data_IF_059884506442
#
_entry.id   IF_059884506442
#
_cell.length_a   1.000
_cell.length_b   1.000
_cell.length_c   1.000
_cell.angle_alpha   90.00
_cell.angle_beta   90.00
_cell.angle_gamma   90.00
#
_symmetry.space_group_name_H-M   'P 1'
#
loop_
_entity.id
_entity.type
_entity.pdbx_description
1 polymer ?
#
# COMPACT_ATOMS: atom_id res chain seq x y z
N UNK A 1 3.39 12.98 15.56
CA UNK A 1 2.75 11.97 14.44
C UNK A 1 2.39 10.34 14.88
N UNK A 2 1.55 9.52 14.80
CA UNK A 2 0.66 8.66 15.36
C UNK A 2 1.74 7.20 14.95
N UNK A 3 2.84 7.03 13.61
CA UNK A 3 3.35 6.06 13.20
C UNK A 3 4.83 6.90 13.34
N UNK A 4 5.96 6.33 14.11
CA UNK A 4 6.90 6.56 13.89
C UNK A 4 7.94 6.06 12.65
N UNK A 5 8.84 7.24 12.11
CA UNK A 5 9.60 6.70 10.51
C UNK A 5 8.30 5.99 9.48
N UNK A 6 6.93 6.95 9.48
CA UNK A 6 5.62 6.56 8.48
C UNK A 6 6.64 6.72 6.95
N UNK A 7 7.42 7.64 6.88
CA UNK A 7 8.19 8.22 5.43
C UNK A 7 9.03 7.18 4.96
N UNK A 8 9.47 6.60 6.20
CA UNK A 8 11.15 5.79 5.78
C UNK A 8 10.18 4.48 5.62
N UNK A 9 8.78 4.17 5.91
CA UNK A 9 8.38 2.56 5.39
C UNK A 9 6.89 2.86 4.91
N UNK A 10 6.27 3.78 4.41
CA UNK A 10 5.51 3.90 3.07
C UNK A 10 6.05 3.38 1.72
N UNK A 11 5.11 2.54 1.35
CA UNK A 11 5.46 2.17 -0.07
C UNK A 11 3.87 2.66 -0.67
N UNK A 12 4.34 3.43 -1.65
CA UNK A 12 3.09 3.80 -3.15
C UNK A 12 3.32 3.03 -4.01
N UNK A 13 2.09 2.51 -4.41
CA UNK A 13 2.15 1.75 -5.91
C UNK A 13 0.43 1.98 -6.64
N UNK A 14 1.31 2.64 -7.52
CA UNK A 14 -0.11 3.48 -8.80
C UNK A 14 -0.05 1.94 -10.01
N UNK A 15 -1.18 1.55 -9.92
CA UNK A 15 -1.56 0.89 -11.11
C UNK A 15 -2.45 1.29 -12.44
N UNK A 16 -2.71 1.48 -12.99
CA UNK A 16 -3.48 1.98 -14.40
C UNK A 16 -4.47 0.47 -14.47
N UNK A 17 -5.77 0.86 -14.57
CA UNK A 17 -6.61 0.28 -14.35
C UNK A 17 -7.74 0.36 -15.45
N UNK A 18 -8.76 -0.60 -16.23
CA UNK A 18 -9.95 -0.16 -17.52
C UNK A 18 -10.40 0.50 -16.75
N UNK A 19 -10.99 0.03 -15.48
CA UNK A 19 -12.24 0.47 -14.85
C UNK A 19 -12.16 0.59 -13.42
N UNK A 20 -13.32 1.52 -12.92
CA UNK A 20 -13.30 1.32 -11.10
C UNK A 20 -13.99 -0.08 -10.99
N UNK A 21 -13.82 -0.85 -11.19
CA UNK A 21 -14.65 -2.45 -10.66
C UNK A 21 -13.82 -3.31 -10.98
N UNK A 22 -12.54 -3.20 -11.86
CA UNK A 22 -11.39 -4.06 -12.38
C UNK A 22 -10.25 -3.89 -11.57
N UNK A 23 -10.13 -3.84 -10.17
CA UNK A 23 -9.29 -3.85 -9.08
C UNK A 23 -8.56 -4.65 -9.20
N UNK A 24 -7.12 -4.46 -8.94
CA UNK A 24 -5.70 -5.91 -8.51
C UNK A 24 -6.25 -6.62 -7.87
N UNK A 25 -6.64 -7.62 -7.70
CA UNK A 25 -6.48 -8.78 -6.55
C UNK A 25 -5.43 -9.55 -5.81
N UNK A 26 -4.68 -8.79 -6.52
CA UNK A 26 -3.22 -8.99 -5.91
C UNK A 26 -2.92 -8.17 -4.88
N UNK A 27 -2.44 -8.84 -3.48
CA UNK A 27 -1.92 -8.58 -2.27
C UNK A 27 -1.24 -7.11 -2.35
N UNK A 28 -1.38 -5.88 -1.25
CA UNK A 28 0.14 -4.85 -1.46
C UNK A 28 1.00 -4.97 -1.07
N UNK A 29 1.90 -4.55 -2.30
CA UNK A 29 3.33 -4.96 -1.86
C UNK A 29 4.01 -3.62 -0.48
N UNK A 30 4.31 -4.11 0.44
CA UNK A 30 4.24 -3.54 1.60
C UNK A 30 5.74 -3.44 2.08
N UNK A 31 6.51 -2.42 2.59
CA UNK A 31 8.25 -2.32 3.01
C UNK A 31 8.50 -3.21 3.94
N UNK A 32 9.15 -4.11 3.71
CA UNK A 32 9.54 -4.95 4.99
C UNK A 32 10.80 -4.91 5.37
N UNK A 33 11.02 -4.30 6.32
CA UNK A 33 12.45 -3.80 6.39
C UNK A 33 13.55 -5.14 6.64
N UNK A 34 13.16 -6.42 6.75
CA UNK A 34 13.77 -7.90 6.71
C UNK A 34 13.81 -8.24 5.38
N UNK A 35 13.55 -7.90 4.37
CA UNK A 35 13.63 -7.97 3.00
C UNK A 35 14.38 -7.22 1.91
N UNK A 36 15.25 -7.15 1.67
CA UNK A 36 15.28 -6.28 0.58
C UNK A 36 14.82 -6.22 -0.61
N UNK A 37 13.81 -5.43 -0.56
CA UNK A 37 12.85 -4.72 -2.05
C UNK A 37 13.57 -4.04 -2.79
N UNK A 38 14.33 -4.04 -4.19
CA UNK A 38 13.91 -3.71 -5.30
C UNK A 38 12.80 -2.38 -5.37
N UNK A 39 12.64 -1.33 -4.87
CA UNK A 39 11.38 -0.53 -5.10
C UNK A 39 11.48 -0.30 -6.90
N UNK A 40 10.36 -0.75 -7.24
CA UNK A 40 9.98 -0.36 -8.43
C UNK A 40 9.84 1.11 -8.62
N UNK A 41 11.14 1.76 -9.47
CA UNK A 41 11.36 3.25 -9.85
C UNK A 41 10.72 4.03 -10.95
N UNK A 42 10.26 2.50 -11.82
CA UNK A 42 9.46 2.56 -12.80
C UNK A 42 8.25 3.41 -12.46
N UNK A 43 7.70 4.74 -12.76
CA UNK A 43 6.70 5.67 -12.49
C UNK A 43 5.99 5.97 -13.71
N UNK A 44 5.03 5.28 -13.87
CA UNK A 44 3.99 5.84 -15.22
C UNK A 44 2.49 6.14 -14.68
N UNK A 45 2.47 7.60 -14.49
CA UNK A 45 1.09 8.38 -14.54
C UNK A 45 0.13 8.28 -14.91
N UNK A 46 0.49 7.50 -16.05
CA UNK A 46 -1.05 7.05 -17.42
C UNK A 46 -1.07 8.33 -17.93
N UNK A 47 -1.70 7.87 -19.50
CA UNK A 47 -1.96 9.33 -19.96
C UNK A 47 -3.14 10.33 -19.18
N UNK A 48 -3.50 10.91 -20.29
CA UNK A 48 -5.02 11.90 -19.77
C UNK A 48 -6.39 11.20 -20.22
N UNK A 49 -7.11 11.05 -19.22
CA UNK A 49 -8.41 10.18 -19.11
C UNK A 49 -8.25 8.48 -18.66
N UNK A 50 -6.97 8.18 -17.85
CA UNK A 50 -6.86 7.44 -17.67
C UNK A 50 -7.08 6.67 -15.99
N UNK A 51 -7.66 5.50 -15.36
CA UNK A 51 -7.71 5.35 -14.28
C UNK A 51 -6.78 4.99 -13.47
N UNK A 52 -6.41 5.21 -12.57
CA UNK A 52 -5.08 5.23 -11.94
C UNK A 52 -5.99 4.16 -10.08
N UNK A 53 -5.45 3.03 -10.12
CA UNK A 53 -5.83 2.35 -8.73
C UNK A 53 -4.23 2.91 -7.97
N UNK A 54 -4.51 3.62 -6.67
CA UNK A 54 -3.23 3.70 -5.82
C UNK A 54 -3.91 3.10 -4.42
N UNK A 55 -2.61 2.69 -3.95
CA UNK A 55 -2.62 1.76 -3.01
C UNK A 55 -1.40 2.41 -2.14
N UNK A 56 -1.50 2.79 -0.50
CA UNK A 56 -0.27 3.01 0.15
C UNK A 56 -0.18 2.07 1.06
N UNK A 57 0.99 1.50 1.94
CA UNK A 57 0.76 0.47 2.46
C UNK A 57 2.12 0.69 3.54
N UNK A 58 1.56 0.57 4.51
CA UNK A 58 2.96 0.45 5.56
C UNK A 58 3.04 -0.93 6.79
N UNK A 59 4.07 -0.73 6.68
CA UNK A 59 4.56 -2.45 8.09
C UNK A 59 4.40 -1.47 9.69
N UNK A 60 3.53 -1.90 10.59
CA UNK A 60 3.81 -1.74 11.68
C UNK A 60 3.99 -2.84 12.92
N UNK A 61 4.62 -2.03 13.95
CA UNK A 61 4.71 -3.74 14.96
C UNK A 61 4.02 -3.25 16.23
N UNK A 62 2.92 -3.81 16.85
CA UNK A 62 2.00 -3.41 18.07
C UNK A 62 2.03 -3.75 19.01
N UNK A 63 2.58 -3.20 19.72
CA UNK A 63 3.41 -3.79 20.92
C UNK A 63 2.16 -4.65 21.58
N UNK A 64 1.07 -5.12 21.29
CA UNK A 64 -0.04 -5.84 22.16
C UNK A 64 -0.88 -6.10 21.08
N UNK A 65 -0.02 -7.51 20.50
CA UNK A 65 -0.81 -8.21 19.04
C UNK A 65 -2.17 -9.19 19.22
N UNK A 66 -2.21 -9.18 21.04
CA UNK A 66 -3.27 -10.22 21.69
C UNK A 66 -4.24 -9.46 21.96
N UNK A 67 -4.91 -7.53 21.67
CA UNK A 67 -5.77 -7.06 22.34
C UNK A 67 -6.48 -5.85 21.45
N UNK A 68 -7.42 -5.52 21.16
CA UNK A 68 -8.21 -4.38 20.09
C UNK A 68 -7.57 -4.80 18.92
N UNK A 69 -7.39 -3.69 17.78
CA UNK A 69 -7.02 -3.93 16.65
C UNK A 69 -6.18 -4.69 15.88
N UNK A 70 -5.21 -5.32 17.05
CA UNK A 70 -4.39 -6.22 16.49
C UNK A 70 -4.49 -7.41 16.19
N UNK A 71 -5.80 -7.93 16.70
CA UNK A 71 -6.67 -9.20 16.77
C UNK A 71 -7.11 -8.99 14.80
N UNK A 72 -7.61 -7.82 14.42
CA UNK A 72 -7.82 -7.41 13.30
C UNK A 72 -7.09 -7.60 11.99
N UNK A 73 -5.98 -7.50 12.60
CA UNK A 73 -4.80 -6.93 11.46
C UNK A 73 -4.27 -7.82 10.97
N UNK A 74 -4.37 -8.44 9.09
CA UNK A 74 -3.52 -9.69 9.52
C UNK A 74 -1.88 -9.52 9.61
N UNK A 75 -1.60 -10.72 9.70
CA UNK A 75 0.29 -10.57 10.43
C UNK A 75 0.34 -11.20 9.35
N UNK A 76 1.87 -10.62 9.37
CA UNK A 76 2.52 -11.21 8.18
C UNK A 76 3.67 -11.88 8.97
N UNK A 77 4.68 -13.04 7.81
CA UNK A 77 5.50 -14.22 8.71
C UNK A 77 6.50 -13.05 9.82
N UNK A 78 6.52 -12.22 9.62
CA UNK A 78 7.80 -10.96 10.25
C UNK A 78 6.49 -10.53 12.07
N UNK A 79 5.56 -11.41 12.62
CA UNK A 79 4.92 -10.58 13.37
C UNK A 79 4.58 -9.21 13.46
N UNK A 80 4.64 -8.61 12.49
CA UNK A 80 4.11 -7.31 12.00
C UNK A 80 2.56 -6.95 11.20
N UNK A 81 2.04 -6.12 11.64
CA UNK A 81 0.95 -5.93 10.49
C UNK A 81 0.97 -4.83 9.97
N UNK A 82 0.01 -5.41 8.74
CA UNK A 82 -0.42 -4.30 7.49
C UNK A 82 -1.16 -3.13 7.90
N UNK A 83 -0.39 -1.83 7.39
CA UNK A 83 -2.04 -1.12 6.97
C UNK A 83 -1.90 -0.74 5.76
N UNK A 84 -2.99 -0.80 5.17
CA UNK A 84 -3.51 -0.24 3.72
C UNK A 84 -4.35 0.67 3.59
N UNK A 85 -4.22 1.88 2.91
CA UNK A 85 -5.47 2.23 2.31
C UNK A 85 -4.90 2.24 0.48
N UNK A 86 -6.81 2.50 0.43
CA UNK A 86 -6.60 2.21 -1.24
C UNK A 86 -7.83 3.29 -2.01
N UNK A 87 -7.33 4.18 -2.94
CA UNK A 87 -8.00 4.66 -3.55
C UNK A 87 -8.09 4.40 -4.85
N UNK A 88 -9.07 5.17 -5.66
CA UNK A 88 -9.36 5.56 -7.16
C UNK A 88 -9.49 6.82 -7.97
N UNK A 89 -8.86 7.04 -9.11
CA UNK A 89 -8.83 8.42 -9.33
C UNK A 89 -8.54 8.23 -10.49
N UNK A 90 -9.03 9.49 -11.24
CA UNK A 90 -8.70 9.74 -13.16
C UNK A 90 -7.95 10.84 -13.43
N UNK A 91 -6.97 10.69 -14.16
CA UNK A 91 -6.13 11.36 -14.68
C UNK A 91 -7.15 12.91 -15.26
N UNK A 92 -6.89 13.76 -15.47
CA UNK A 92 -7.60 14.86 -16.19
C UNK A 92 -7.35 14.90 -17.61
N UNK A 93 -8.32 14.81 -18.77
CA UNK A 93 -7.89 15.12 -19.76
C UNK A 93 -7.58 16.31 -20.51
N UNK A 94 -6.35 17.05 -20.81
CA UNK A 94 -5.40 17.78 -21.27
C UNK A 94 -6.20 18.64 -22.74
#
# INVERSE_FOLDING_TARGET
>A
MLFPSCQSNLTIELTPVASYTDLPASDAVCHDKDVPIKPAVDFNPGGGSTIIFMRACMTVSILTPGFGLGLALPKTNSDRHQLISSTTFMNEPF
#
